data_IF_511713166740
#
_entry.id   IF_511713166740
#
_cell.length_a   1.000
_cell.length_b   1.000
_cell.length_c   1.000
_cell.angle_alpha   90.00
_cell.angle_beta   90.00
_cell.angle_gamma   90.00
#
_symmetry.space_group_name_H-M   'P 1'
#
loop_
_entity.id
_entity.type
_entity.pdbx_description
1 polymer ?
#
# COMPACT_ATOMS: atom_id res chain seq x y z
N UNK A 1 3.28 66.00 3.89
CA UNK A 1 4.17 64.87 3.24
C UNK A 1 3.26 63.38 4.21
N UNK A 2 2.49 62.92 3.85
CA UNK A 2 2.22 61.22 3.94
C UNK A 2 3.20 59.80 3.49
N UNK A 3 3.34 59.19 4.11
CA UNK A 3 3.95 57.73 3.49
C UNK A 3 5.16 57.52 4.41
N UNK A 4 5.82 55.94 5.45
CA UNK A 4 4.96 54.67 4.65
C UNK A 4 4.77 54.04 6.40
N UNK A 5 3.55 53.65 6.27
CA UNK A 5 2.66 51.98 6.34
C UNK A 5 3.70 51.42 7.16
N UNK A 6 3.41 51.13 8.13
CA UNK A 6 2.91 49.79 8.98
C UNK A 6 2.60 48.55 8.08
N UNK A 7 4.32 48.11 8.23
CA UNK A 7 4.37 46.43 7.93
C UNK A 7 4.43 45.53 8.85
N UNK A 8 4.43 45.72 9.98
CA UNK A 8 4.86 44.98 11.19
C UNK A 8 3.77 43.97 11.64
N UNK A 9 2.43 44.11 11.21
CA UNK A 9 1.48 43.21 11.56
C UNK A 9 1.16 41.90 10.42
N UNK A 10 1.57 42.07 9.16
CA UNK A 10 0.83 41.05 8.20
C UNK A 10 1.84 39.41 7.93
N UNK A 11 3.22 39.65 8.83
CA UNK A 11 3.98 38.67 8.63
C UNK A 11 3.51 37.46 9.61
N UNK A 12 2.80 36.99 10.25
CA UNK A 12 2.19 36.45 11.36
C UNK A 12 0.97 35.66 10.95
N UNK A 13 0.18 35.76 10.48
CA UNK A 13 -1.10 35.53 9.48
C UNK A 13 -0.69 34.65 8.53
N UNK A 14 0.36 34.58 7.71
CA UNK A 14 0.48 33.48 6.61
C UNK A 14 0.95 32.19 6.77
N UNK A 15 1.31 31.55 8.16
CA UNK A 15 1.63 30.81 8.08
C UNK A 15 0.78 29.46 8.95
N UNK A 16 -1.00 29.94 8.93
CA UNK A 16 -2.11 28.95 9.06
C UNK A 16 -2.54 28.65 7.71
N UNK A 17 -1.66 28.18 6.25
CA UNK A 17 -2.34 27.69 5.39
C UNK A 17 -2.17 25.98 5.47
N UNK A 18 -2.98 25.64 5.76
CA UNK A 18 -3.38 24.51 5.89
C UNK A 18 -2.12 23.23 5.54
N UNK A 19 -1.49 22.70 6.82
CA UNK A 19 -1.80 21.13 7.01
C UNK A 19 -3.46 20.99 6.31
N UNK A 20 -3.67 20.22 5.22
CA UNK A 20 -4.36 19.37 5.23
C UNK A 20 -4.21 17.69 5.41
N UNK A 21 -4.14 17.57 6.72
CA UNK A 21 -4.70 15.76 7.18
C UNK A 21 -4.86 15.69 6.49
N UNK A 22 -4.52 14.29 5.52
CA UNK A 22 -4.85 13.67 4.75
C UNK A 22 -5.74 12.55 5.34
N UNK A 23 -7.25 13.20 5.68
CA UNK A 23 -8.24 11.68 6.35
C UNK A 23 -7.88 11.15 5.47
N UNK A 24 -6.96 9.79 5.35
CA UNK A 24 -7.24 8.76 4.49
C UNK A 24 -8.24 8.19 5.58
N UNK A 25 -9.80 8.04 4.79
CA UNK A 25 -11.12 6.69 5.15
C UNK A 25 -10.34 5.62 5.51
N UNK A 26 -9.89 5.63 6.85
CA UNK A 26 -9.92 4.07 7.29
C UNK A 26 -11.10 3.29 7.51
N UNK A 27 -11.36 2.63 6.36
CA UNK A 27 -12.15 1.50 6.08
C UNK A 27 -11.93 0.71 7.18
N UNK A 28 -12.29 0.21 7.93
CA UNK A 28 -12.40 -0.42 9.25
C UNK A 28 -12.86 -1.89 8.50
N UNK A 29 -11.53 -2.46 7.86
CA UNK A 29 -11.36 -3.58 6.89
C UNK A 29 -11.32 -5.06 8.16
N UNK A 30 -12.15 -5.85 8.56
CA UNK A 30 -11.74 -6.88 9.47
C UNK A 30 -12.16 -8.18 8.32
N UNK A 31 -10.70 -8.62 8.61
CA UNK A 31 -10.77 -10.30 7.83
C UNK A 31 -11.68 -10.88 8.89
N UNK A 32 -12.31 -11.84 7.77
CA UNK A 32 -12.73 -12.64 8.57
C UNK A 32 -12.22 -13.72 9.70
N UNK A 33 -12.60 -13.80 10.60
CA UNK A 33 -11.92 -14.88 11.73
C UNK A 33 -12.05 -16.42 11.18
N UNK A 34 -11.21 -16.25 10.42
CA UNK A 34 -10.43 -17.77 10.19
C UNK A 34 -9.87 -18.84 11.43
N UNK A 35 -10.40 -19.70 11.46
CA UNK A 35 -10.01 -20.94 12.49
C UNK A 35 -10.13 -22.19 11.53
N UNK A 36 -9.21 -23.08 12.64
CA UNK A 36 -9.06 -25.04 12.00
C UNK A 36 -10.35 -25.66 12.89
N UNK A 37 -11.30 -26.73 12.36
CA UNK A 37 -11.88 -27.46 13.09
C UNK A 37 -11.18 -28.87 12.19
N UNK A 38 -10.86 -29.29 13.04
CA UNK A 38 -9.60 -30.98 12.74
C UNK A 38 -8.63 -30.74 11.39
N UNK A 39 -9.46 -30.75 10.16
CA UNK A 39 -8.38 -30.44 8.49
C UNK A 39 -9.07 -29.31 8.10
N UNK A 40 -10.17 -28.75 8.46
CA UNK A 40 -10.77 -27.94 7.75
C UNK A 40 -10.45 -26.84 8.51
N UNK A 41 -10.48 -25.36 7.43
CA UNK A 41 -10.07 -24.19 7.28
C UNK A 41 -11.67 -23.80 7.49
N UNK A 42 -12.33 -23.19 8.73
CA UNK A 42 -14.18 -22.65 8.95
C UNK A 42 -13.97 -21.07 9.32
N UNK A 43 -15.09 -20.50 8.85
CA UNK A 43 -15.32 -19.06 9.69
C UNK A 43 -15.90 -19.11 10.55
N UNK A 44 -16.05 -18.33 11.47
CA UNK A 44 -16.98 -18.17 12.28
C UNK A 44 -18.53 -18.84 12.99
N UNK A 45 -18.90 -18.77 11.80
CA UNK A 45 -19.94 -19.69 11.87
C UNK A 45 -20.02 -21.28 11.65
N UNK A 46 -18.41 -21.95 11.95
CA UNK A 46 -18.22 -23.24 11.65
C UNK A 46 -18.36 -24.13 10.21
N UNK A 47 -18.69 -22.34 9.41
CA UNK A 47 -19.04 -22.96 7.81
C UNK A 47 -17.56 -23.44 7.17
N UNK A 48 -17.19 -24.41 6.34
CA UNK A 48 -16.14 -24.71 5.90
C UNK A 48 -16.09 -23.65 4.53
N UNK A 49 -14.59 -23.08 4.55
CA UNK A 49 -13.82 -22.13 3.86
C UNK A 49 -13.05 -22.87 3.07
N UNK A 50 -12.76 -22.91 1.89
CA UNK A 50 -12.09 -23.37 0.75
C UNK A 50 -11.35 -21.79 0.17
N UNK A 51 -10.15 -21.91 0.48
CA UNK A 51 -8.97 -21.00 0.11
C UNK A 51 -8.73 -21.64 -1.58
N UNK A 52 -8.88 -20.39 -2.41
CA UNK A 52 -8.55 -20.58 -3.84
C UNK A 52 -7.78 -19.21 -4.08
N UNK A 53 -6.59 -19.49 -3.44
CA UNK A 53 -5.34 -18.54 -3.62
C UNK A 53 -4.90 -18.13 -5.13
N UNK A 54 -4.22 -16.92 -5.27
CA UNK A 54 -3.40 -16.86 -6.40
C UNK A 54 -2.09 -16.47 -5.43
N UNK A 55 -0.65 -16.27 -5.72
CA UNK A 55 0.12 -15.55 -5.61
C UNK A 55 0.53 -14.35 -6.25
N UNK A 56 0.65 -13.67 -5.63
CA UNK A 56 2.06 -12.30 -5.61
C UNK A 56 2.65 -12.22 -5.44
N UNK A 57 3.60 -11.95 -6.33
CA UNK A 57 5.09 -11.80 -6.39
C UNK A 57 4.97 -10.73 -5.51
N UNK A 58 6.10 -10.60 -4.42
CA UNK A 58 7.07 -9.02 -4.01
C UNK A 58 7.96 -9.27 -3.44
N UNK A 59 8.78 -10.69 -3.24
CA UNK A 59 9.71 -11.23 -2.62
C UNK A 59 11.35 -10.66 -3.46
N UNK A 60 11.17 -10.21 -4.34
CA UNK A 60 12.25 -9.89 -5.58
C UNK A 60 13.01 -8.63 -4.81
N UNK A 61 13.95 -8.72 -5.50
CA UNK A 61 14.89 -7.75 -5.50
C UNK A 61 14.68 -6.13 -5.04
N UNK A 62 13.36 -5.86 -6.26
CA UNK A 62 12.48 -4.27 -5.85
C UNK A 62 11.69 -4.23 -4.41
N UNK A 63 11.74 -5.62 -3.65
CA UNK A 63 10.97 -5.89 -2.62
C UNK A 63 9.49 -5.24 -2.43
N UNK A 64 8.77 -4.57 -4.12
CA UNK A 64 7.37 -4.74 -4.30
C UNK A 64 6.79 -5.25 -5.01
N UNK A 65 5.36 -5.53 -4.98
CA UNK A 65 4.62 -6.13 -5.40
C UNK A 65 4.67 -5.96 -6.92
N UNK A 66 4.57 -6.90 -7.70
CA UNK A 66 4.90 -7.10 -9.49
C UNK A 66 3.74 -6.50 -10.19
N UNK A 67 3.91 -5.96 -11.17
CA UNK A 67 2.22 -5.18 -11.78
C UNK A 67 1.97 -3.90 -11.41
N UNK A 68 2.72 -3.70 -10.16
CA UNK A 68 2.10 -1.54 -9.76
C UNK A 68 2.67 -1.32 -10.81
N UNK A 69 3.45 -1.10 -11.95
CA UNK A 69 3.78 -0.46 -12.81
C UNK A 69 2.82 -0.28 -13.96
N UNK A 70 2.21 -1.21 -14.21
CA UNK A 70 1.46 -1.36 -15.13
C UNK A 70 -0.65 -1.33 -14.64
N UNK A 71 -0.62 -1.41 -14.11
CA UNK A 71 -1.95 -1.39 -13.57
C UNK A 71 -2.18 -0.71 -11.76
N UNK A 72 -3.60 0.13 -11.64
CA UNK A 72 -3.48 0.74 -10.31
C UNK A 72 -3.86 -0.99 -9.44
N UNK A 73 -3.51 -1.18 -8.09
CA UNK A 73 -3.43 -1.82 -7.14
C UNK A 73 -4.89 -2.63 -7.02
N UNK A 74 -5.95 -1.85 -6.52
CA UNK A 74 -7.45 -1.72 -6.79
C UNK A 74 -8.06 -2.64 -7.82
N UNK A 75 -7.89 -2.44 -9.08
CA UNK A 75 -7.94 -2.88 -10.28
C UNK A 75 -7.64 -4.35 -10.52
N UNK A 76 -5.87 -4.37 -9.82
CA UNK A 76 -5.08 -5.78 -10.17
C UNK A 76 -6.29 -6.87 -8.84
N UNK A 77 -6.47 -6.18 -7.47
CA UNK A 77 -7.37 -7.03 -6.70
C UNK A 77 -8.95 -7.31 -6.93
N UNK A 78 -9.15 -6.33 -7.62
CA UNK A 78 -10.74 -6.41 -8.39
C UNK A 78 -10.86 -7.82 -9.61
N UNK A 79 -9.61 -7.88 -10.46
CA UNK A 79 -9.49 -8.49 -11.08
C UNK A 79 -9.34 -10.10 -10.65
N UNK A 80 -8.56 -10.32 -9.66
CA UNK A 80 -8.47 -11.02 -8.76
C UNK A 80 -9.65 -12.05 -8.25
N UNK A 81 -10.55 -10.94 -7.79
CA UNK A 81 -12.06 -11.53 -7.22
C UNK A 81 -12.92 -12.07 -8.36
N UNK A 82 -12.64 -11.20 -9.53
CA UNK A 82 -13.69 -11.85 -10.64
C UNK A 82 -13.41 -12.86 -11.54
N UNK A 83 -11.98 -13.39 -11.53
CA UNK A 83 -11.53 -14.53 -11.50
C UNK A 83 -11.89 -16.06 -10.79
N UNK A 84 -12.49 -15.86 -9.74
CA UNK A 84 -13.20 -16.63 -8.75
C UNK A 84 -11.86 -16.66 -7.83
N UNK A 85 -11.06 -16.03 -7.61
CA UNK A 85 -9.57 -16.42 -6.04
C UNK A 85 -10.39 -15.56 -4.90
N UNK A 86 -10.38 -16.14 -3.75
CA UNK A 86 -10.84 -15.43 -2.62
C UNK A 86 -9.65 -14.91 -1.45
N UNK A 87 -8.49 -15.06 -2.15
CA UNK A 87 -7.29 -15.10 -1.52
C UNK A 87 -5.85 -14.80 -2.13
N UNK A 88 -5.03 -14.10 -1.40
CA UNK A 88 -3.80 -13.71 -1.88
C UNK A 88 -2.40 -14.39 -1.15
N UNK A 89 -1.79 -15.55 -1.55
CA UNK A 89 -0.42 -15.60 -1.01
C UNK A 89 0.68 -14.24 -1.11
N UNK A 90 0.89 -13.29 -0.43
CA UNK A 90 1.70 -12.13 -0.98
C UNK A 90 3.16 -12.55 -0.26
N UNK A 91 3.98 -13.00 -1.16
CA UNK A 91 4.97 -12.94 -0.88
C UNK A 91 6.19 -11.80 -0.16
N UNK A 92 6.75 -12.00 0.55
CA UNK A 92 7.77 -10.76 1.06
C UNK A 92 9.33 -11.18 1.55
N UNK A 93 9.85 -10.57 0.91
CA UNK A 93 11.55 -10.30 1.04
C UNK A 93 11.76 -10.49 2.88
N UNK A 94 12.56 -11.89 3.17
CA UNK A 94 12.94 -11.84 4.03
C UNK A 94 13.75 -10.63 4.90
N UNK A 95 15.00 -10.04 4.15
CA UNK A 95 15.92 -8.87 4.02
C UNK A 95 15.19 -7.35 4.22
N UNK A 96 14.13 -7.67 3.96
CA UNK A 96 13.13 -6.68 4.34
C UNK A 96 13.31 -6.14 5.52
N UNK A 97 12.77 -6.66 6.41
CA UNK A 97 12.47 -6.99 7.77
C UNK A 97 13.85 -7.02 8.83
N UNK A 98 14.83 -7.63 7.98
CA UNK A 98 16.08 -7.98 9.06
C UNK A 98 17.35 -7.11 8.31
N UNK A 99 16.83 -6.52 7.83
CA UNK A 99 17.91 -5.39 7.31
C UNK A 99 17.58 -3.89 7.47
N UNK A 100 17.93 -3.39 8.82
CA UNK A 100 17.44 -1.72 9.17
C UNK A 100 17.77 -1.13 8.44
N UNK A 101 18.88 -0.97 7.57
CA UNK A 101 18.44 -0.07 6.26
C UNK A 101 18.35 -0.26 4.60
N UNK A 102 17.12 -1.25 4.96
CA UNK A 102 16.12 -1.41 3.98
C UNK A 102 14.38 -0.58 4.43
N UNK A 103 14.68 -0.74 5.95
CA UNK A 103 12.86 -0.08 6.35
C UNK A 103 13.01 1.47 6.10
N UNK A 104 13.59 2.13 5.79
CA UNK A 104 13.54 3.59 5.59
C UNK A 104 13.80 3.73 3.95
N UNK A 105 13.99 2.72 2.99
CA UNK A 105 14.37 2.70 1.79
C UNK A 105 12.75 3.13 1.37
N UNK A 106 12.93 4.01 0.11
CA UNK A 106 11.36 4.22 -0.25
C UNK A 106 11.34 3.20 -1.15
N UNK A 107 10.30 2.87 -2.31
CA UNK A 107 9.70 2.60 -3.37
C UNK A 107 10.63 3.02 -4.74
N UNK A 108 10.75 4.62 -4.90
CA UNK A 108 11.67 5.26 -5.75
C UNK A 108 12.79 4.60 -5.46
N UNK A 109 13.35 5.02 -4.46
CA UNK A 109 15.08 4.50 -3.94
C UNK A 109 15.33 3.86 -4.39
N UNK A 110 14.57 2.25 -3.97
CA UNK A 110 14.66 0.48 -4.49
C UNK A 110 14.75 0.70 -5.79
N UNK A 111 14.10 1.63 -6.50
CA UNK A 111 13.57 1.40 -8.30
C UNK A 111 14.99 1.91 -8.62
N UNK A 112 15.11 3.29 -8.12
CA UNK A 112 16.40 3.91 -8.93
C UNK A 112 18.40 3.21 -8.33
N UNK A 113 17.81 2.44 -7.59
CA UNK A 113 19.08 1.69 -7.58
C UNK A 113 19.71 0.58 -7.87
N UNK A 114 18.26 0.04 -8.97
CA UNK A 114 18.18 -0.75 -9.83
C UNK A 114 18.44 -0.57 -10.95
N UNK A 115 18.07 1.30 -11.23
CA UNK A 115 17.71 1.63 -12.87
C UNK A 115 16.54 1.46 -13.49
N UNK A 116 15.80 1.31 -12.66
CA UNK A 116 13.85 0.72 -13.41
C UNK A 116 13.10 1.68 -13.54
N UNK A 117 13.93 3.02 -14.23
CA UNK A 117 13.57 4.17 -14.70
C UNK A 117 11.93 3.81 -14.73
N UNK A 118 11.57 3.11 -15.78
CA UNK A 118 10.43 3.09 -16.02
C UNK A 118 9.22 2.44 -15.54
N UNK A 119 9.66 1.60 -14.21
CA UNK A 119 8.69 1.09 -13.25
C UNK A 119 8.15 2.58 -12.78
N UNK A 120 9.23 3.61 -12.07
CA UNK A 120 9.20 4.36 -11.18
C UNK A 120 7.89 5.30 -12.19
N UNK A 121 8.27 5.63 -13.52
CA UNK A 121 7.11 6.30 -14.28
C UNK A 121 5.64 5.76 -14.14
N UNK A 122 5.53 4.18 -14.40
CA UNK A 122 4.71 3.09 -14.38
C UNK A 122 3.51 3.10 -13.21
N UNK A 123 4.47 2.95 -11.62
CA UNK A 123 3.87 3.00 -11.12
C UNK A 123 3.49 4.72 -9.76
N UNK A 124 4.61 5.55 -10.58
CA UNK A 124 4.34 7.29 -10.33
C UNK A 124 2.61 7.50 -11.11
N UNK A 125 2.31 6.97 -12.39
CA UNK A 125 0.97 7.14 -13.15
C UNK A 125 -0.10 6.18 -13.02
N UNK A 126 0.19 4.93 -12.16
CA UNK A 126 -0.95 3.62 -11.69
C UNK A 126 -0.97 4.22 -10.17
N UNK A 127 -0.28 4.11 -9.79
CA UNK A 127 -0.15 3.97 -7.89
C UNK A 127 0.22 5.01 -7.80
N UNK A 128 0.47 6.64 -7.39
CA UNK A 128 1.02 7.80 -6.92
C UNK A 128 1.35 7.81 -5.67
N UNK A 129 0.15 7.09 -4.53
CA UNK A 129 0.27 7.35 -3.34
C UNK A 129 1.19 6.11 -2.38
N UNK A 130 1.41 5.41 -3.33
CA UNK A 130 2.56 4.64 -2.75
C UNK A 130 4.29 4.66 -3.03
N UNK A 131 4.66 5.59 -4.13
CA UNK A 131 6.09 5.26 -4.77
C UNK A 131 7.15 6.43 -4.53
N UNK A 132 6.55 7.46 -3.28
CA UNK A 132 7.43 7.56 -2.22
C UNK A 132 7.15 7.01 -0.70
N UNK A 133 6.74 5.89 -0.24
CA UNK A 133 6.60 5.44 0.81
C UNK A 133 7.49 4.50 0.87
N UNK A 134 7.93 4.21 2.24
CA UNK A 134 9.06 3.45 2.77
C UNK A 134 8.46 1.60 2.26
N UNK A 135 9.14 0.91 2.20
CA UNK A 135 8.89 -0.52 1.19
C UNK A 135 7.73 -1.37 2.48
N UNK A 136 8.24 -1.36 3.95
CA UNK A 136 7.55 -2.01 5.10
C UNK A 136 5.61 -1.42 4.54
N UNK A 137 5.84 -0.02 4.49
CA UNK A 137 4.54 0.72 4.42
C UNK A 137 3.49 0.40 3.38
N UNK A 138 4.12 0.14 2.28
CA UNK A 138 3.19 -0.52 0.66
C UNK A 138 2.68 -2.05 1.53
N UNK A 139 3.42 -2.85 2.17
CA UNK A 139 2.84 -4.58 2.23
C UNK A 139 1.42 -3.79 2.82
N UNK A 140 1.92 -2.85 3.90
CA UNK A 140 0.32 -2.11 4.57
C UNK A 140 -0.83 -1.89 3.89
N UNK A 141 -0.30 -1.22 2.79
CA UNK A 141 -1.55 -0.76 1.70
C UNK A 141 -1.76 -1.42 0.93
N UNK A 142 -1.27 -2.80 0.62
CA UNK A 142 -1.41 -3.89 -0.29
C UNK A 142 -2.46 -4.92 0.58
N UNK A 143 -1.90 -4.67 2.05
CA UNK A 143 -3.16 -5.87 2.49
C UNK A 143 -4.55 -5.21 2.63
N UNK A 144 -4.35 -3.79 3.20
CA UNK A 144 -5.80 -3.01 2.88
C UNK A 144 -6.65 -2.98 2.11
N UNK A 145 -5.83 -2.52 0.72
CA UNK A 145 -6.64 -3.21 -0.41
C UNK A 145 -7.17 -4.03 -0.84
N UNK A 146 -6.34 -4.89 -0.67
CA UNK A 146 -7.04 -6.74 -0.95
C UNK A 146 -8.19 -7.36 0.09
N UNK A 147 -8.13 -6.31 1.34
CA UNK A 147 -9.32 -6.82 2.43
C UNK A 147 -10.17 -5.91 1.87
N UNK A 148 -10.20 -4.61 1.47
CA UNK A 148 -11.31 -4.03 1.47
C UNK A 148 -11.96 -4.13 0.33
N UNK A 149 -11.95 -5.04 -0.47
CA UNK A 149 -12.68 -6.13 -1.45
C UNK A 149 -12.47 -7.86 -1.16
N UNK A 150 -12.75 -7.96 0.32
CA UNK A 150 -13.09 -9.46 0.67
C UNK A 150 -12.56 -10.37 0.41
N UNK A 151 -10.81 -10.30 -0.32
CA UNK A 151 -9.70 -11.26 0.06
C UNK A 151 -8.76 -11.20 1.06
N UNK A 152 -9.23 -12.28 1.67
CA UNK A 152 -8.08 -13.01 2.88
C UNK A 152 -6.82 -13.08 2.40
#
# INVERSE_FOLDING_TARGET
>A
MKRIVFFSFLSIFSFLVTFSDVIIPQKHVMALPLSTDSRWIVDENGQRVKLACVNWVSHLEVMVAEGLSKQPMDAIAKRIVSLGFNCVRLTWPVFLVTNDTLGSLTVRQSLESLALLESISGIQANNPSIIDLPLLNVYQVIALTALAIDIT
#
